data_IF_690327300775
#
_entry.id   IF_690327300775
#
_cell.length_a   1.000
_cell.length_b   1.000
_cell.length_c   1.000
_cell.angle_alpha   90.00
_cell.angle_beta   90.00
_cell.angle_gamma   90.00
#
_symmetry.space_group_name_H-M   'P 1'
#
loop_
_entity.id
_entity.type
_entity.pdbx_description
1 polymer ?
#
# COMPACT_ATOMS: atom_id res chain seq x y z
N UNK A 1 -21.18 66.88 -28.35
CA UNK A 1 -22.69 66.33 -28.18
C UNK A 1 -22.70 65.75 -29.43
N UNK A 2 -23.63 64.69 -28.80
CA UNK A 2 -23.69 63.44 -29.69
C UNK A 2 -24.88 62.39 -28.49
N UNK A 3 -26.43 62.45 -28.73
CA UNK A 3 -27.71 62.06 -28.27
C UNK A 3 -27.51 61.38 -29.13
N UNK A 4 -28.00 59.44 -28.36
CA UNK A 4 -28.41 58.75 -28.65
C UNK A 4 -29.33 57.80 -27.98
N UNK A 5 -30.65 58.66 -27.63
CA UNK A 5 -31.82 57.54 -26.94
C UNK A 5 -32.13 56.75 -27.14
N UNK A 6 -32.01 55.37 -26.48
CA UNK A 6 -32.51 54.33 -26.60
C UNK A 6 -33.80 53.99 -25.95
N UNK A 7 -34.69 54.32 -26.46
CA UNK A 7 -36.21 53.55 -25.48
C UNK A 7 -36.43 52.10 -25.97
N UNK A 8 -36.69 51.98 -24.29
CA UNK A 8 -37.67 50.20 -24.22
C UNK A 8 -38.36 50.57 -23.81
N UNK A 9 -38.83 49.99 -24.85
CA UNK A 9 -40.64 49.55 -25.14
C UNK A 9 -41.43 48.46 -23.55
N UNK A 10 -42.16 49.17 -23.32
CA UNK A 10 -42.97 48.68 -22.07
C UNK A 10 -44.05 47.68 -23.50
N UNK A 11 -44.32 46.26 -22.56
CA UNK A 11 -45.53 46.01 -23.33
C UNK A 11 -46.38 45.30 -21.96
N UNK A 12 -47.55 45.44 -23.14
CA UNK A 12 -48.71 45.12 -21.99
C UNK A 12 -49.26 44.35 -21.36
N UNK A 13 -49.25 43.75 -20.18
CA UNK A 13 -49.71 42.15 -19.98
C UNK A 13 -51.14 42.10 -20.12
N UNK A 14 -51.52 41.07 -20.59
CA UNK A 14 -53.16 40.48 -21.08
C UNK A 14 -53.37 39.48 -20.39
N UNK A 15 -54.60 39.31 -19.47
CA UNK A 15 -54.46 37.84 -18.91
C UNK A 15 -54.84 36.80 -19.45
N UNK A 16 -53.44 35.54 -20.40
CA UNK A 16 -54.02 34.59 -21.26
C UNK A 16 -54.59 34.05 -20.14
N UNK A 17 -55.98 33.28 -20.30
CA UNK A 17 -56.70 32.08 -19.79
C UNK A 17 -55.82 30.69 -19.80
N UNK A 18 -54.90 30.31 -18.97
CA UNK A 18 -54.41 29.10 -19.11
C UNK A 18 -54.73 28.00 -19.47
N UNK A 19 -53.96 26.93 -20.41
CA UNK A 19 -55.30 25.91 -20.98
C UNK A 19 -54.73 24.44 -19.64
N UNK A 20 -55.65 24.01 -19.47
CA UNK A 20 -56.71 23.14 -18.60
C UNK A 20 -55.20 21.83 -18.64
N UNK A 21 -54.33 22.06 -19.68
CA UNK A 21 -53.47 21.02 -19.90
C UNK A 21 -52.21 21.26 -18.93
N UNK A 22 -51.81 22.42 -18.56
CA UNK A 22 -50.75 23.40 -17.68
C UNK A 22 -51.04 22.75 -16.44
N UNK A 23 -52.23 23.08 -16.06
CA UNK A 23 -52.90 22.09 -14.29
C UNK A 23 -52.76 20.98 -14.35
N UNK A 24 -53.26 20.24 -15.02
CA UNK A 24 -52.63 18.62 -14.83
C UNK A 24 -50.94 18.40 -15.06
N UNK A 25 -50.22 18.91 -16.39
CA UNK A 25 -48.84 19.09 -15.71
C UNK A 25 -48.32 19.20 -14.76
N UNK A 26 -48.68 20.38 -13.86
CA UNK A 26 -48.33 21.07 -12.90
C UNK A 26 -48.91 20.51 -11.48
N UNK A 27 -49.73 19.99 -11.86
CA UNK A 27 -50.49 18.57 -10.59
C UNK A 27 -49.63 17.50 -10.76
N UNK A 28 -49.21 16.77 -11.44
CA UNK A 28 -48.69 15.86 -11.71
C UNK A 28 -47.18 15.71 -11.43
N UNK A 29 -46.44 16.73 -11.69
CA UNK A 29 -44.98 17.47 -10.99
C UNK A 29 -44.99 17.24 -10.01
N UNK A 30 -46.04 18.21 -9.22
CA UNK A 30 -45.91 18.07 -7.18
C UNK A 30 -46.14 16.58 -7.01
N UNK A 31 -47.20 15.93 -7.77
CA UNK A 31 -47.47 14.38 -7.15
C UNK A 31 -46.12 13.85 -7.51
N UNK A 32 -45.17 13.75 -8.60
CA UNK A 32 -43.73 13.23 -8.74
C UNK A 32 -42.68 13.86 -7.33
N UNK A 33 -43.14 15.00 -6.99
CA UNK A 33 -42.49 15.37 -5.99
C UNK A 33 -42.77 15.00 -4.70
N UNK A 34 -43.62 15.03 -4.14
CA UNK A 34 -43.96 14.48 -2.99
C UNK A 34 -44.16 12.77 -2.65
N UNK A 35 -43.78 12.01 -4.00
CA UNK A 35 -44.17 10.38 -3.76
C UNK A 35 -45.22 10.19 -4.42
N UNK A 36 -46.63 10.21 -4.31
CA UNK A 36 -47.42 9.77 -4.26
C UNK A 36 -48.12 8.87 -5.24
N UNK A 37 -47.20 9.29 -6.35
CA UNK A 37 -47.48 8.43 -7.48
C UNK A 37 -46.89 6.65 -7.23
N UNK A 38 -48.06 5.94 -6.78
CA UNK A 38 -47.93 4.72 -6.16
C UNK A 38 -47.62 3.53 -7.78
N UNK A 39 -46.69 3.55 -8.24
CA UNK A 39 -46.05 2.64 -8.84
C UNK A 39 -44.66 2.27 -8.28
N UNK A 40 -44.11 0.86 -7.79
CA UNK A 40 -42.83 1.16 -7.43
C UNK A 40 -42.02 0.43 -8.35
N UNK A 41 -40.89 0.79 -8.96
CA UNK A 41 -40.24 0.35 -9.87
C UNK A 41 -38.40 1.59 -9.67
N UNK A 42 -37.58 0.46 -9.40
CA UNK A 42 -36.44 0.60 -9.37
C UNK A 42 -35.26 2.32 -9.63
N UNK A 43 -34.59 3.01 -8.84
CA UNK A 43 -33.88 3.41 -8.68
C UNK A 43 -32.42 4.18 -9.71
N UNK A 44 -32.18 4.81 -10.01
CA UNK A 44 -30.72 4.96 -9.14
C UNK A 44 -30.54 6.26 -7.72
N UNK A 45 -29.96 5.90 -6.87
CA UNK A 45 -29.93 6.32 -5.24
C UNK A 45 -29.70 7.46 -4.89
N UNK A 46 -30.68 8.54 -5.18
CA UNK A 46 -29.94 8.96 -3.73
C UNK A 46 -30.39 8.65 -2.55
N UNK A 47 -29.63 9.61 -1.41
CA UNK A 47 -29.46 8.78 -0.17
C UNK A 47 -31.54 8.96 0.03
N UNK A 48 -32.43 7.75 0.14
CA UNK A 48 -33.07 7.73 0.57
C UNK A 48 -33.03 8.10 1.77
N UNK A 49 -33.45 9.58 2.03
CA UNK A 49 -33.83 9.72 3.70
C UNK A 49 -34.98 8.71 4.26
N UNK A 50 -34.80 7.23 4.75
CA UNK A 50 -35.88 6.87 4.84
C UNK A 50 -36.75 7.33 5.92
N UNK A 51 -38.27 7.58 5.72
CA UNK A 51 -39.15 8.30 6.56
C UNK A 51 -39.47 7.65 7.22
N UNK A 52 -38.65 7.67 8.50
CA UNK A 52 -38.60 7.74 10.15
C UNK A 52 -38.95 8.71 10.57
N UNK A 53 -39.05 10.13 9.97
CA UNK A 53 -40.24 10.84 10.31
C UNK A 53 -41.42 10.61 9.99
N UNK A 54 -42.17 9.43 10.44
CA UNK A 54 -43.70 9.79 10.60
C UNK A 54 -43.74 10.38 11.99
N UNK A 55 -43.64 11.85 11.48
CA UNK A 55 -44.31 12.90 12.83
C UNK A 55 -45.69 12.08 13.30
N UNK A 56 -45.47 11.53 14.53
CA UNK A 56 -46.84 10.70 14.73
C UNK A 56 -47.72 12.27 15.18
N UNK A 57 -48.68 12.34 14.01
CA UNK A 57 -50.10 13.10 14.06
C UNK A 57 -50.55 12.74 15.36
N UNK A 58 -50.75 11.90 16.30
CA UNK A 58 -51.27 11.50 17.89
C UNK A 58 -50.56 12.51 18.42
N UNK A 59 -49.44 13.32 18.40
CA UNK A 59 -48.40 13.96 19.36
C UNK A 59 -48.82 15.53 19.22
N UNK A 60 -48.93 16.27 18.27
CA UNK A 60 -49.66 17.61 17.63
C UNK A 60 -50.92 17.95 18.70
N UNK A 61 -50.76 19.01 19.26
CA UNK A 61 -52.17 19.71 20.10
C UNK A 61 -53.28 19.33 18.99
N UNK A 62 -54.12 18.53 19.49
CA UNK A 62 -55.27 18.14 18.94
C UNK A 62 -55.77 19.91 19.47
N UNK A 63 -56.22 21.37 18.24
CA UNK A 63 -57.04 22.64 18.89
C UNK A 63 -58.26 21.57 18.64
N UNK A 64 -58.95 22.34 19.28
CA UNK A 64 -60.60 22.19 19.05
C UNK A 64 -60.86 23.08 18.14
N UNK A 65 -61.26 23.43 17.21
CA UNK A 65 -61.48 24.59 16.66
C UNK A 65 -62.90 24.80 16.92
N UNK A 66 -63.93 23.88 17.02
CA UNK A 66 -65.32 24.01 17.36
C UNK A 66 -65.62 25.17 19.11
N UNK A 67 -64.79 24.30 19.90
CA UNK A 67 -64.92 25.74 21.06
C UNK A 67 -64.04 26.94 20.90
N UNK A 68 -63.31 26.89 20.34
CA UNK A 68 -62.47 28.10 20.02
C UNK A 68 -63.51 29.80 19.08
N UNK A 69 -63.98 28.79 18.17
CA UNK A 69 -65.20 29.51 17.25
C UNK A 69 -66.59 29.74 18.23
N UNK A 70 -66.53 28.98 19.55
CA UNK A 70 -67.90 29.33 20.48
C UNK A 70 -67.18 30.64 21.50
N UNK A 71 -66.16 30.62 21.29
CA UNK A 71 -65.99 31.70 22.83
C UNK A 71 -64.41 32.44 22.19
N UNK A 72 -64.43 32.85 20.89
CA UNK A 72 -63.21 33.98 20.11
C UNK A 72 -64.23 34.85 19.69
N UNK A 73 -64.53 36.05 19.70
CA UNK A 73 -64.53 37.02 18.28
C UNK A 73 -64.37 36.99 17.53
N UNK A 74 -64.69 37.19 15.86
CA UNK A 74 -63.92 36.86 14.36
C UNK A 74 -62.63 37.61 14.19
N UNK A 75 -62.90 39.30 15.40
CA UNK A 75 -61.50 39.94 14.97
C UNK A 75 -60.28 39.36 15.47
N UNK A 76 -60.56 38.94 16.47
CA UNK A 76 -59.35 37.97 17.56
C UNK A 76 -59.01 36.74 17.17
N UNK A 77 -59.89 36.31 16.45
CA UNK A 77 -59.53 34.70 15.14
C UNK A 77 -58.80 35.39 14.59
N UNK A 78 -59.21 36.80 13.44
CA UNK A 78 -58.17 37.28 12.28
C UNK A 78 -57.18 38.07 12.59
N UNK A 79 -57.21 38.29 14.23
CA UNK A 79 -55.87 38.59 14.68
C UNK A 79 -54.61 37.77 14.74
N UNK A 80 -55.14 36.38 15.26
CA UNK A 80 -54.20 35.21 15.53
C UNK A 80 -54.41 34.47 14.53
N UNK A 81 -54.71 34.51 13.75
CA UNK A 81 -54.37 33.91 12.02
C UNK A 81 -53.22 34.56 11.36
N UNK A 82 -53.44 36.00 11.34
CA UNK A 82 -52.33 36.79 10.95
C UNK A 82 -51.42 36.75 11.96
N UNK A 83 -51.16 36.98 13.29
CA UNK A 83 -50.22 36.47 13.62
C UNK A 83 -49.21 34.87 13.27
N UNK A 84 -50.46 33.74 13.08
CA UNK A 84 -49.92 32.81 12.84
C UNK A 84 -49.24 32.40 11.81
N UNK A 85 -49.44 33.27 10.95
CA UNK A 85 -49.03 33.34 8.94
C UNK A 85 -47.51 33.87 9.03
N UNK A 86 -47.82 34.65 10.19
CA UNK A 86 -46.18 35.56 9.84
C UNK A 86 -45.26 34.23 11.11
N UNK A 87 -45.83 33.45 12.14
CA UNK A 87 -44.57 32.79 12.58
C UNK A 87 -44.69 31.45 11.94
N UNK A 88 -45.42 31.22 10.90
CA UNK A 88 -45.26 29.75 9.56
C UNK A 88 -44.16 30.72 8.60
N UNK A 89 -44.02 32.16 8.14
CA UNK A 89 -42.91 32.56 7.29
C UNK A 89 -41.69 32.55 8.31
N UNK A 90 -41.76 33.15 9.06
CA UNK A 90 -40.44 33.04 10.15
C UNK A 90 -39.71 30.95 10.26
N UNK A 91 -40.85 30.47 10.58
CA UNK A 91 -39.86 29.24 10.53
C UNK A 91 -39.50 28.54 9.66
N UNK A 92 -40.17 28.93 8.38
CA UNK A 92 -40.04 28.86 7.10
C UNK A 92 -38.55 29.17 7.16
N UNK A 93 -38.27 30.64 7.57
CA UNK A 93 -36.42 30.83 7.46
C UNK A 93 -35.91 30.45 7.96
N UNK A 94 -36.38 30.00 9.41
CA UNK A 94 -35.64 29.44 10.09
C UNK A 94 -35.18 28.23 9.90
N UNK A 95 -36.02 26.91 9.10
CA UNK A 95 -35.80 25.98 8.87
C UNK A 95 -34.67 25.57 7.53
N UNK A 96 -34.95 27.06 6.62
CA UNK A 96 -34.44 27.11 5.35
C UNK A 96 -32.64 27.79 5.84
N UNK A 97 -32.67 28.61 6.76
CA UNK A 97 -31.46 28.72 7.12
C UNK A 97 -30.44 27.48 8.30
N UNK A 98 -31.66 27.04 8.70
CA UNK A 98 -30.47 25.63 9.39
C UNK A 98 -29.79 24.70 8.00
N UNK A 99 -30.89 24.58 7.19
CA UNK A 99 -30.69 23.71 6.36
C UNK A 99 -28.89 24.20 5.08
N UNK A 100 -29.47 25.63 5.02
CA UNK A 100 -27.69 26.50 4.45
C UNK A 100 -26.73 26.47 5.93
N UNK A 101 -27.22 26.56 6.70
CA UNK A 101 -26.28 26.72 7.79
C UNK A 101 -25.03 24.89 8.30
N UNK A 102 -26.14 24.09 7.62
CA UNK A 102 -25.65 22.39 8.34
C UNK A 102 -25.79 21.68 7.35
N UNK A 103 -25.88 21.60 5.95
CA UNK A 103 -25.94 20.98 4.75
C UNK A 103 -24.41 20.69 4.46
N UNK A 104 -24.04 21.83 4.55
CA UNK A 104 -22.42 21.62 3.64
C UNK A 104 -21.43 21.03 5.12
N UNK A 105 -21.58 21.04 6.23
CA UNK A 105 -21.55 19.85 7.37
C UNK A 105 -21.67 18.73 7.47
N UNK A 106 -23.11 18.13 6.77
CA UNK A 106 -23.39 17.18 6.88
C UNK A 106 -22.76 16.58 5.38
N UNK A 107 -22.61 17.10 4.18
CA UNK A 107 -22.03 16.59 3.02
C UNK A 107 -20.50 16.72 3.43
N UNK A 108 -19.64 17.60 4.23
CA UNK A 108 -18.59 17.44 4.40
C UNK A 108 -18.35 16.06 5.28
N UNK A 109 -19.16 15.59 6.13
CA UNK A 109 -19.14 14.30 7.02
C UNK A 109 -19.22 13.38 5.38
N UNK A 110 -20.46 13.52 5.20
CA UNK A 110 -20.56 11.85 4.55
C UNK A 110 -19.19 11.99 3.25
N UNK A 111 -18.27 13.14 3.14
CA UNK A 111 -17.09 12.83 2.27
C UNK A 111 -16.47 12.25 2.82
N UNK A 112 -15.84 13.04 4.80
CA UNK A 112 -15.48 12.19 5.30
C UNK A 112 -15.29 10.87 5.66
N UNK A 113 -16.70 9.91 5.60
CA UNK A 113 -16.84 8.94 5.71
C UNK A 113 -16.66 7.99 4.77
N UNK A 114 -17.10 8.44 3.33
CA UNK A 114 -16.24 8.29 2.48
C UNK A 114 -15.02 7.87 2.36
N UNK A 115 -13.95 8.92 2.36
CA UNK A 115 -12.44 8.94 2.34
C UNK A 115 -12.19 7.86 3.30
N UNK A 116 -12.58 7.56 4.69
CA UNK A 116 -12.59 6.62 5.38
C UNK A 116 -12.59 5.32 5.37
N UNK A 117 -13.97 5.33 4.82
CA UNK A 117 -13.94 3.53 3.93
C UNK A 117 -12.75 3.17 2.65
N UNK A 118 -12.34 4.08 2.04
CA UNK A 118 -11.66 3.89 1.03
C UNK A 118 -10.20 4.08 1.59
N UNK A 119 -10.07 4.64 2.85
CA UNK A 119 -8.47 4.48 3.17
C UNK A 119 -8.75 3.12 3.38
N UNK A 120 -9.96 2.45 4.45
CA UNK A 120 -9.79 1.46 5.06
C UNK A 120 -9.57 -0.03 4.32
N UNK A 121 -10.61 0.23 3.04
CA UNK A 121 -10.39 -0.60 1.73
C UNK A 121 -8.73 -0.83 1.07
N UNK A 122 -8.12 0.50 1.63
CA UNK A 122 -6.74 0.14 0.77
C UNK A 122 -5.20 -0.23 2.06
N UNK A 123 -6.08 -0.56 3.06
CA UNK A 123 -4.92 -0.94 4.15
C UNK A 123 -5.27 -2.40 3.88
N UNK A 124 -6.22 -3.14 3.23
CA UNK A 124 -6.50 -4.24 3.22
C UNK A 124 -5.40 -5.64 2.51
N UNK A 125 -4.94 -5.03 1.48
CA UNK A 125 -3.86 -5.62 0.64
C UNK A 125 -2.44 -4.93 1.32
N UNK A 126 -2.03 -4.06 2.02
CA UNK A 126 -1.01 -3.68 2.62
C UNK A 126 -0.40 -4.83 3.78
N UNK A 127 -1.65 -5.09 4.04
CA UNK A 127 -1.94 -6.60 5.50
C UNK A 127 -1.61 -7.95 4.82
N UNK A 128 -2.26 -8.27 3.65
CA UNK A 128 -1.86 -9.22 2.53
C UNK A 128 -0.30 -9.21 2.24
N UNK A 129 0.51 -8.39 1.58
CA UNK A 129 1.30 -8.05 1.25
C UNK A 129 2.03 -8.31 2.49
N UNK A 130 1.67 -7.59 3.68
CA UNK A 130 2.77 -8.50 5.32
C UNK A 130 2.50 -9.81 5.62
N UNK A 131 1.69 -10.27 5.50
CA UNK A 131 1.42 -11.98 5.86
C UNK A 131 2.16 -12.28 4.63
N UNK A 132 2.06 -12.42 3.59
CA UNK A 132 2.86 -12.66 2.79
C UNK A 132 4.22 -12.94 2.93
N UNK A 133 4.76 -11.73 3.14
CA UNK A 133 6.35 -11.54 3.69
C UNK A 133 6.59 -12.12 4.88
N UNK A 134 5.33 -12.12 6.09
CA UNK A 134 5.90 -12.77 7.38
C UNK A 134 5.31 -14.40 6.92
N UNK A 135 4.70 -14.59 6.22
CA UNK A 135 5.44 -16.28 5.88
C UNK A 135 6.42 -16.88 4.93
N UNK A 136 7.03 -15.83 3.93
CA UNK A 136 8.34 -15.98 3.27
C UNK A 136 9.57 -15.74 4.44
N UNK A 137 9.28 -15.05 5.73
CA UNK A 137 10.14 -15.63 6.78
C UNK A 137 10.50 -16.32 7.39
N UNK A 138 8.81 -16.96 7.22
CA UNK A 138 8.44 -18.09 8.57
C UNK A 138 9.27 -19.54 7.63
N UNK A 139 9.27 -19.58 6.47
CA UNK A 139 9.51 -20.38 5.45
C UNK A 139 10.74 -20.75 5.82
N UNK A 140 11.79 -19.22 5.11
CA UNK A 140 13.12 -19.10 5.36
C UNK A 140 13.55 -19.86 6.11
N UNK A 141 13.03 -19.15 8.10
CA UNK A 141 13.76 -19.85 9.06
C UNK A 141 13.55 -20.98 9.06
N UNK A 142 12.19 -21.80 8.84
CA UNK A 142 12.04 -23.43 8.26
C UNK A 142 13.36 -24.48 8.07
N UNK A 143 13.34 -23.67 6.81
CA UNK A 143 14.42 -24.30 6.03
C UNK A 143 15.70 -24.33 6.65
N UNK A 144 15.72 -22.92 6.83
CA UNK A 144 17.61 -22.61 8.08
C UNK A 144 17.44 -23.51 9.41
N UNK A 145 16.43 -23.91 10.33
CA UNK A 145 16.74 -24.75 11.26
C UNK A 145 16.54 -26.19 10.59
N UNK A 146 16.23 -26.77 9.21
CA UNK A 146 16.46 -27.95 8.73
C UNK A 146 17.75 -27.96 8.64
N UNK A 147 18.07 -26.87 8.00
CA UNK A 147 19.71 -26.76 7.79
C UNK A 147 20.54 -26.98 8.94
N UNK A 148 20.24 -26.14 9.69
CA UNK A 148 21.00 -26.58 11.27
C UNK A 148 20.51 -27.47 12.24
N UNK A 149 19.76 -28.64 11.98
CA UNK A 149 19.68 -29.66 12.60
C UNK A 149 20.27 -30.65 11.48
N UNK A 150 21.95 -30.92 12.07
CA UNK A 150 22.55 -31.70 12.34
C UNK A 150 23.54 -31.86 13.04
N UNK A 151 23.58 -31.97 14.50
CA UNK A 151 24.75 -32.03 15.69
C UNK A 151 24.05 -32.68 16.75
N UNK A 152 22.48 -32.53 17.20
CA UNK A 152 22.60 -32.61 18.69
C UNK A 152 21.65 -33.69 19.10
N UNK A 153 21.73 -34.81 18.04
CA UNK A 153 21.05 -36.10 18.75
C UNK A 153 22.47 -37.05 19.06
N UNK A 154 22.71 -36.83 20.19
CA UNK A 154 24.04 -38.36 20.70
C UNK A 154 23.14 -39.43 20.69
N UNK A 155 23.80 -40.60 20.00
CA UNK A 155 23.90 -41.85 20.13
C UNK A 155 22.95 -42.79 21.20
N UNK A 156 22.16 -44.06 20.85
CA UNK A 156 23.78 -45.20 21.31
C UNK A 156 22.98 -46.59 20.05
N UNK A 157 24.36 -46.67 19.24
CA UNK A 157 24.44 -48.38 19.30
C UNK A 157 25.05 -48.28 17.13
N UNK A 158 26.32 -48.43 17.63
CA UNK A 158 26.75 -49.81 16.52
C UNK A 158 26.48 -49.34 14.91
N UNK A 159 27.27 -48.32 14.39
CA UNK A 159 28.76 -49.32 13.33
C UNK A 159 29.76 -47.85 12.85
N UNK A 160 30.29 -48.49 12.38
CA UNK A 160 31.93 -47.55 12.38
C UNK A 160 30.97 -46.33 10.77
N UNK A 161 32.12 -45.07 10.75
CA UNK A 161 31.93 -43.85 10.07
C UNK A 161 32.71 -44.65 9.46
N UNK A 162 32.37 -44.54 8.47
CA UNK A 162 33.62 -44.66 6.90
C UNK A 162 34.48 -42.99 6.86
N UNK A 163 35.37 -43.35 5.95
CA UNK A 163 36.50 -41.99 6.20
C UNK A 163 35.99 -40.34 5.14
N UNK A 164 34.18 -40.92 5.26
CA UNK A 164 33.58 -39.66 4.34
C UNK A 164 32.14 -39.03 4.29
N UNK A 165 32.61 -38.98 5.97
CA UNK A 165 31.25 -38.13 6.05
C UNK A 165 31.28 -36.74 5.76
N UNK A 166 31.13 -36.38 4.74
CA UNK A 166 31.12 -34.56 4.64
C UNK A 166 30.16 -34.18 5.20
N UNK A 167 30.32 -33.52 6.27
CA UNK A 167 29.59 -32.42 6.97
C UNK A 167 29.31 -31.00 6.04
N UNK A 168 28.07 -30.86 5.07
CA UNK A 168 28.06 -30.10 4.49
C UNK A 168 28.09 -28.73 4.81
N UNK A 169 27.91 -28.28 6.14
CA UNK A 169 28.04 -27.25 6.68
C UNK A 169 29.50 -26.34 6.89
N UNK A 170 30.26 -27.48 7.46
CA UNK A 170 31.54 -27.42 7.58
C UNK A 170 31.99 -27.04 6.24
N UNK A 171 32.19 -27.94 5.67
CA UNK A 171 32.95 -28.34 4.15
C UNK A 171 32.61 -27.29 3.37
N UNK A 172 31.57 -25.98 3.27
CA UNK A 172 30.73 -24.89 2.56
C UNK A 172 31.59 -24.00 2.61
N UNK A 173 32.35 -23.38 3.96
CA UNK A 173 32.34 -22.62 4.97
C UNK A 173 33.95 -21.83 3.66
N UNK A 174 34.72 -23.22 3.81
CA UNK A 174 35.97 -23.31 3.43
C UNK A 174 35.84 -23.16 1.38
N UNK A 175 34.94 -23.64 0.86
CA UNK A 175 34.62 -23.24 -0.71
C UNK A 175 34.08 -21.86 -1.35
N UNK A 176 33.86 -21.65 -0.24
CA UNK A 176 33.07 -20.10 -0.91
C UNK A 176 34.20 -19.53 -0.27
N UNK A 177 34.39 -19.38 0.99
CA UNK A 177 35.94 -18.26 0.90
C UNK A 177 37.25 -18.48 -0.07
N UNK A 178 37.58 -19.66 -0.30
CA UNK A 178 38.53 -20.01 -1.16
C UNK A 178 38.85 -19.17 -1.70
N UNK A 179 38.16 -17.94 -2.58
CA UNK A 179 38.49 -17.65 -3.63
C UNK A 179 39.35 -15.74 -2.97
N UNK A 180 38.51 -15.75 -2.29
CA UNK A 180 38.70 -14.50 -1.20
C UNK A 180 40.84 -15.15 -0.43
N UNK A 181 40.52 -16.08 0.37
CA UNK A 181 41.45 -16.26 0.28
C UNK A 181 42.86 -16.33 -0.45
N UNK A 182 42.53 -16.95 -1.61
CA UNK A 182 43.48 -17.27 -2.46
C UNK A 182 44.03 -15.57 -2.80
N UNK A 183 43.29 -14.75 -3.18
CA UNK A 183 43.67 -13.39 -3.43
C UNK A 183 44.10 -12.81 -2.48
N UNK A 184 44.18 -12.47 -1.23
CA UNK A 184 44.65 -11.86 0.03
C UNK A 184 45.86 -12.51 -0.05
N UNK A 185 46.14 -14.06 -0.11
CA UNK A 185 47.52 -14.49 -0.21
C UNK A 185 48.65 -14.49 -1.44
N UNK A 186 47.75 -13.88 -2.34
CA UNK A 186 48.45 -13.53 -3.53
C UNK A 186 49.03 -12.17 -3.68
N UNK A 187 47.98 -11.45 -3.16
CA UNK A 187 47.99 -10.09 -2.71
C UNK A 187 49.30 -9.33 -1.36
N UNK A 188 49.42 -11.11 -0.67
CA UNK A 188 50.77 -10.68 0.46
C UNK A 188 49.79 -9.52 1.84
N UNK A 189 48.44 -9.73 1.92
CA UNK A 189 47.24 -8.72 2.41
C UNK A 189 47.26 -9.07 3.90
N UNK A 190 47.79 -10.56 3.90
CA UNK A 190 47.91 -11.27 5.48
C UNK A 190 49.32 -10.38 6.71
N UNK A 191 50.07 -10.35 6.03
CA UNK A 191 51.46 -9.61 6.27
C UNK A 191 52.08 -8.14 5.77
N UNK A 192 51.02 -7.75 5.39
CA UNK A 192 51.52 -5.82 5.55
C UNK A 192 51.69 -4.97 6.08
N UNK A 193 52.42 -5.16 7.31
CA UNK A 193 53.15 -3.94 7.87
C UNK A 193 54.32 -3.88 7.52
N UNK A 194 55.32 -4.01 6.87
CA UNK A 194 56.55 -3.53 6.21
C UNK A 194 57.34 -3.75 5.15
N UNK A 195 58.17 -3.15 5.01
CA UNK A 195 59.25 -2.97 3.48
C UNK A 195 59.00 -2.85 2.70
N UNK A 196 59.14 -1.95 1.67
CA UNK A 196 59.81 -1.13 0.43
C UNK A 196 59.72 -2.45 -0.32
N UNK A 197 59.23 -3.00 -1.74
CA UNK A 197 60.07 -2.49 -3.16
C UNK A 197 60.25 -4.06 -3.47
N UNK A 198 61.90 -4.44 -2.80
CA UNK A 198 62.39 -5.89 -3.27
C UNK A 198 62.36 -7.03 -2.50
N UNK A 199 61.47 -6.77 -1.25
CA UNK A 199 61.16 -8.24 -0.16
C UNK A 199 59.81 -8.45 -0.99
N UNK A 200 58.93 -7.10 -1.76
CA UNK A 200 57.38 -7.58 -1.74
C UNK A 200 57.36 -8.83 -3.31
N UNK A 201 58.75 -8.54 -4.38
CA UNK A 201 58.72 -9.72 -5.04
C UNK A 201 58.91 -11.27 -4.56
N UNK A 202 59.53 -11.11 -3.59
CA UNK A 202 59.49 -12.59 -2.76
C UNK A 202 58.58 -12.81 -2.19
N UNK A 203 58.07 -11.95 -1.54
CA UNK A 203 56.94 -12.42 -0.53
C UNK A 203 55.66 -12.66 -1.45
N UNK A 204 55.40 -12.19 -2.73
CA UNK A 204 54.29 -12.66 -3.66
C UNK A 204 54.76 -13.67 -3.96
N UNK A 205 56.05 -14.51 -4.20
CA UNK A 205 56.33 -15.42 -4.91
C UNK A 205 55.97 -16.47 -3.57
N UNK A 206 56.49 -16.33 -2.01
CA UNK A 206 56.24 -17.29 -1.48
C UNK A 206 53.99 -17.01 -0.60
N UNK A 207 53.63 -15.79 -1.09
CA UNK A 207 52.29 -16.26 -0.87
C UNK A 207 51.69 -17.12 -2.32
N UNK A 208 52.56 -17.04 -3.66
CA UNK A 208 51.92 -17.65 -4.19
C UNK A 208 51.78 -19.39 -4.13
N UNK A 209 53.14 -19.85 -3.67
CA UNK A 209 53.38 -20.91 -3.14
C UNK A 209 52.20 -21.59 -1.82
N UNK A 210 52.26 -20.43 -1.06
CA UNK A 210 51.44 -21.20 -0.29
C UNK A 210 49.88 -20.98 -0.85
N UNK A 211 48.97 -19.99 -1.65
CA UNK A 211 47.99 -20.48 -2.75
C UNK A 211 48.08 -21.78 -3.25
N UNK A 212 48.81 -21.85 -4.05
CA UNK A 212 49.33 -23.17 -4.99
C UNK A 212 49.15 -24.17 -3.67
N UNK A 213 49.47 -24.48 -2.45
CA UNK A 213 49.50 -25.33 -1.82
C UNK A 213 47.72 -25.58 -1.28
N UNK A 214 47.43 -24.32 -0.57
CA UNK A 214 45.68 -24.01 -0.48
C UNK A 214 45.00 -24.76 -1.21
N UNK A 215 45.12 -24.74 -2.52
CA UNK A 215 44.06 -24.67 -3.71
C UNK A 215 44.67 -26.63 -3.73
N UNK A 216 45.56 -27.01 -3.79
CA UNK A 216 46.40 -28.35 -3.82
C UNK A 216 45.71 -29.19 -2.91
N UNK A 217 45.41 -28.61 -1.93
CA UNK A 217 44.17 -29.02 -1.02
C UNK A 217 42.74 -29.19 -1.15
N UNK A 218 42.05 -28.25 -1.49
CA UNK A 218 41.25 -28.05 -1.80
C UNK A 218 40.36 -28.46 -3.36
N UNK A 219 41.20 -28.37 -4.55
CA UNK A 219 41.15 -29.19 -5.41
C UNK A 219 40.08 -30.34 -5.78
N UNK A 220 40.63 -31.43 -4.97
CA UNK A 220 39.90 -33.11 -4.39
C UNK A 220 38.67 -32.69 -4.42
N UNK A 221 38.38 -31.84 -3.08
CA UNK A 221 36.65 -31.00 -2.22
C UNK A 221 36.29 -30.95 -3.39
N UNK A 222 36.54 -30.14 -4.16
CA UNK A 222 35.92 -29.34 -5.56
C UNK A 222 35.42 -29.83 -6.81
N UNK A 223 36.35 -30.93 -7.21
CA UNK A 223 36.14 -32.11 -8.03
C UNK A 223 35.27 -32.84 -7.40
N UNK A 224 35.30 -33.67 -6.35
CA UNK A 224 34.45 -34.52 -6.20
C UNK A 224 32.42 -34.16 -5.77
N UNK A 225 32.94 -32.53 -5.06
CA UNK A 225 31.35 -31.91 -5.39
C UNK A 225 31.21 -31.23 -6.85
N UNK A 226 32.13 -31.17 -8.06
CA UNK A 226 31.53 -31.10 -9.33
C UNK A 226 31.00 -32.02 -9.63
N UNK A 227 31.71 -33.61 -9.20
CA UNK A 227 30.62 -35.16 -9.37
C UNK A 227 29.51 -35.01 -9.05
N UNK A 228 29.52 -34.79 -7.58
CA UNK A 228 28.01 -34.73 -6.83
C UNK A 228 26.88 -33.83 -7.53
N UNK A 229 27.64 -32.93 -9.01
CA UNK A 229 26.58 -31.83 -9.49
C UNK A 229 26.27 -30.69 -8.74
N UNK A 230 27.13 -30.63 -7.73
CA UNK A 230 26.65 -29.28 -7.19
C UNK A 230 26.89 -28.14 -8.05
N UNK A 231 25.65 -27.35 -8.02
CA UNK A 231 25.29 -26.07 -9.21
C UNK A 231 26.54 -25.02 -8.69
N UNK A 232 27.43 -24.05 -9.24
CA UNK A 232 28.08 -22.86 -8.65
C UNK A 232 30.12 -23.52 -8.62
N UNK A 233 30.13 -24.43 -7.70
CA UNK A 233 31.42 -24.69 -7.89
C UNK A 233 32.21 -25.38 -9.03
N UNK A 234 31.87 -25.08 -10.07
CA UNK A 234 32.62 -25.36 -11.09
C UNK A 234 32.71 -23.99 -11.55
N UNK A 235 32.24 -22.90 -11.29
CA UNK A 235 32.72 -21.49 -11.51
C UNK A 235 34.05 -20.98 -10.57
N UNK A 236 33.22 -21.37 -8.90
CA UNK A 236 34.19 -21.47 -8.52
C UNK A 236 35.95 -21.71 -8.26
N UNK A 237 36.09 -23.26 -8.88
CA UNK A 237 37.19 -23.64 -9.31
C UNK A 237 38.03 -22.58 -10.36
N UNK A 238 36.68 -22.75 -11.67
CA UNK A 238 37.46 -21.75 -12.35
C UNK A 238 38.39 -20.16 -11.95
N UNK A 239 37.20 -19.47 -11.36
CA UNK A 239 37.95 -18.61 -10.57
C UNK A 239 38.96 -18.44 -9.93
N UNK A 240 39.06 -19.80 -9.10
CA UNK A 240 40.53 -20.13 -7.93
C UNK A 240 41.48 -20.33 -9.22
N UNK A 241 41.26 -21.32 -9.88
CA UNK A 241 42.38 -21.44 -11.17
C UNK A 241 42.99 -20.22 -12.13
N UNK A 242 42.16 -19.06 -12.54
CA UNK A 242 42.57 -17.83 -12.91
C UNK A 242 42.82 -16.83 -12.25
N UNK A 243 43.24 -16.86 -11.15
CA UNK A 243 43.57 -16.50 -9.95
C UNK A 243 44.81 -16.72 -9.89
N UNK A 244 45.42 -18.27 -9.97
CA UNK A 244 46.28 -18.48 -9.57
C UNK A 244 47.43 -18.36 -11.08
N UNK A 245 46.29 -18.40 -12.01
CA UNK A 245 47.42 -18.35 -13.30
C UNK A 245 47.74 -17.12 -13.52
N UNK A 246 46.76 -16.15 -13.12
CA UNK A 246 47.36 -14.18 -13.15
C UNK A 246 48.52 -13.84 -12.07
N UNK A 247 48.15 -14.36 -11.11
CA UNK A 247 49.71 -14.47 -10.00
C UNK A 247 50.72 -15.09 -10.09
N UNK A 248 50.81 -16.26 -10.94
CA UNK A 248 51.92 -16.73 -12.05
C UNK A 248 52.48 -15.60 -13.10
N UNK A 249 51.88 -15.07 -13.59
CA UNK A 249 51.77 -13.72 -14.50
C UNK A 249 52.69 -13.08 -14.10
N UNK A 250 52.14 -12.51 -12.92
CA UNK A 250 52.46 -11.44 -12.12
C UNK A 250 53.91 -11.26 -11.75
N UNK A 251 54.16 -12.55 -10.91
CA UNK A 251 55.47 -13.15 -10.39
C UNK A 251 56.50 -13.35 -11.48
N UNK A 252 56.17 -13.81 -12.67
CA UNK A 252 57.34 -14.26 -13.54
C UNK A 252 57.15 -12.90 -14.73
N UNK A 253 56.44 -11.97 -14.87
CA UNK A 253 56.95 -10.78 -15.52
C UNK A 253 57.62 -9.57 -14.23
N UNK A 254 57.62 -10.23 -13.08
CA UNK A 254 58.58 -9.25 -12.41
C UNK A 254 60.09 -9.71 -12.37
N UNK A 255 60.60 -11.08 -12.82
CA UNK A 255 61.86 -11.59 -12.61
C UNK A 255 62.52 -11.34 -14.45
N UNK A 256 61.98 -11.10 -15.13
CA UNK A 256 62.08 -10.69 -16.85
C UNK A 256 62.58 -8.97 -16.37
N UNK A 257 61.93 -8.35 -15.70
CA UNK A 257 62.49 -6.90 -15.54
C UNK A 257 63.60 -6.96 -14.72
N UNK A 258 63.39 -7.92 -13.83
CA UNK A 258 65.42 -7.50 -13.18
C UNK A 258 66.35 -8.32 -13.73
N UNK A 259 66.22 -8.74 -14.97
CA UNK A 259 67.45 -9.95 -15.36
C UNK A 259 68.11 -9.28 -16.27
N UNK A 260 67.62 -7.49 -16.77
CA UNK A 260 68.06 -6.98 -18.45
C UNK A 260 68.55 -5.67 -17.84
N UNK A 261 69.61 -5.71 -16.24
CA UNK A 261 70.14 -4.08 -16.24
C UNK A 261 71.76 -4.57 -15.81
#
# INVERSE_FOLDING_TARGET
MAMTSTSSSSMPSTPTVRPKQDKRRAANLLRDYYGLSSESAQTPQSPAISNEDAIDHSTLPKVDLPSLLRSNNLSALLSKESELIVQIRELDGERQSLVYNHHHELVAASDTIRDMKVKSESLDPSLEALQTSFESISTLSSNLDVLRRPATKESPAAETPGPNHLDPLHDLEPIVTLPSMLSDLIEGRVDATSAKGYQDARAKKEGLARAEHLWGTMEPVLAAWTEAGVTGIREIAAECRTLLKDGRKATGSSFLATAGS
#
